data_IF_035393720553
#
_entry.id   IF_035393720553
#
_cell.length_a   1.000
_cell.length_b   1.000
_cell.length_c   1.000
_cell.angle_alpha   90.00
_cell.angle_beta   90.00
_cell.angle_gamma   90.00
#
_symmetry.space_group_name_H-M   'P 1'
#
loop_
_entity.id
_entity.type
_entity.pdbx_description
1 polymer ?
#
# COMPACT_ATOMS: atom_id res chain seq x y z
N UNK A 1 -8.94 -10.03 3.60
CA UNK A 1 -7.55 -10.30 3.82
C UNK A 1 -6.76 -8.46 3.65
N UNK A 2 -6.43 -8.04 5.12
CA UNK A 2 -5.55 -6.96 4.95
C UNK A 2 -3.85 -6.98 4.71
N UNK A 3 -3.34 -6.05 4.00
CA UNK A 3 -2.20 -6.45 3.50
C UNK A 3 -1.59 -4.66 3.97
N UNK A 4 -0.36 -4.65 3.84
CA UNK A 4 0.70 -3.64 4.35
C UNK A 4 1.64 -3.75 3.08
N UNK A 5 1.61 -2.26 2.08
CA UNK A 5 2.57 -2.41 1.47
C UNK A 5 3.07 -1.19 1.70
N UNK A 6 4.69 -1.48 1.35
CA UNK A 6 6.10 -0.27 1.76
C UNK A 6 6.24 -0.63 0.39
N UNK A 7 7.19 0.30 0.03
CA UNK A 7 8.38 0.91 -0.98
C UNK A 7 8.76 2.03 -0.78
N UNK A 8 10.37 2.03 -1.16
CA UNK A 8 11.36 2.56 -1.31
C UNK A 8 11.92 2.80 -2.67
N UNK A 9 11.45 3.76 -3.17
CA UNK A 9 11.83 3.95 -4.63
C UNK A 9 13.10 5.00 -5.23
N UNK A 10 14.37 4.64 -5.97
CA UNK A 10 14.94 5.72 -6.45
C UNK A 10 14.68 6.92 -6.75
N UNK A 11 13.91 8.07 -6.15
CA UNK A 11 14.09 9.46 -7.04
C UNK A 11 15.05 10.26 -7.45
N UNK A 12 16.10 10.05 -7.36
CA UNK A 12 17.47 10.26 -7.70
C UNK A 12 17.23 11.01 -9.35
N UNK A 13 16.60 10.40 -10.42
CA UNK A 13 16.26 10.35 -11.40
C UNK A 13 14.81 10.39 -11.93
N UNK A 14 14.48 11.39 -13.02
CA UNK A 14 13.55 11.76 -13.85
C UNK A 14 12.62 10.57 -13.73
N UNK A 15 12.83 9.49 -14.30
CA UNK A 15 12.34 8.01 -14.44
C UNK A 15 11.81 7.44 -12.42
N UNK A 16 12.89 7.38 -11.86
CA UNK A 16 12.63 7.18 -10.67
C UNK A 16 11.39 7.85 -10.31
N UNK A 17 11.38 9.40 -10.20
CA UNK A 17 10.03 10.19 -9.42
C UNK A 17 8.55 9.51 -10.27
N UNK A 18 8.46 9.00 -11.67
CA UNK A 18 7.44 8.80 -12.05
C UNK A 18 7.04 6.98 -11.77
N UNK A 19 8.23 6.45 -11.25
CA UNK A 19 7.78 4.87 -10.86
C UNK A 19 7.39 5.23 -9.46
N UNK A 20 7.56 6.39 -8.67
CA UNK A 20 7.34 6.32 -7.50
C UNK A 20 5.51 6.80 -7.74
N UNK A 21 5.36 7.90 -8.31
CA UNK A 21 4.13 8.20 -8.58
C UNK A 21 3.00 7.45 -8.91
N UNK A 22 3.54 6.36 -10.11
CA UNK A 22 2.84 5.32 -10.56
C UNK A 22 2.08 4.22 -9.52
N UNK A 23 3.48 3.35 -8.60
CA UNK A 23 3.27 2.85 -7.54
C UNK A 23 2.28 3.59 -6.46
N UNK A 24 2.58 4.69 -6.20
CA UNK A 24 1.52 5.65 -5.07
C UNK A 24 -0.12 5.06 -5.92
N UNK A 25 0.08 5.43 -6.99
CA UNK A 25 -1.52 5.89 -7.47
C UNK A 25 -1.69 4.01 -7.55
N UNK A 26 -1.39 3.01 -8.17
CA UNK A 26 -1.76 1.84 -7.72
C UNK A 26 -2.02 1.30 -6.59
N UNK A 27 -1.31 1.86 -5.63
CA UNK A 27 -2.15 1.80 -4.34
C UNK A 27 -3.13 2.12 -3.42
N UNK A 28 -3.48 3.57 -4.02
CA UNK A 28 -4.43 4.46 -4.25
C UNK A 28 -5.72 3.46 -4.34
N UNK A 29 -5.44 2.89 -5.40
CA UNK A 29 -6.47 1.97 -5.60
C UNK A 29 -7.24 0.92 -5.11
N UNK A 30 -6.45 0.58 -4.31
CA UNK A 30 -6.66 -0.68 -3.55
C UNK A 30 -6.62 -0.47 -1.90
N UNK A 31 -6.08 0.71 -1.45
CA UNK A 31 -6.52 0.97 0.14
C UNK A 31 -5.89 2.69 0.39
N UNK A 32 -5.03 2.68 1.41
CA UNK A 32 -5.08 3.89 1.79
C UNK A 32 -3.78 4.20 2.63
N UNK A 33 -3.50 5.56 2.37
CA UNK A 33 -1.93 6.00 2.36
C UNK A 33 -1.91 6.22 4.07
N UNK A 34 -1.14 5.55 4.76
CA UNK A 34 -1.10 5.86 6.53
C UNK A 34 0.04 6.44 6.85
N UNK A 35 1.30 6.39 5.52
CA UNK A 35 2.62 6.91 6.03
C UNK A 35 3.08 7.33 4.07
N UNK A 36 4.17 7.98 4.21
CA UNK A 36 4.07 8.37 2.86
C UNK A 36 4.25 7.37 1.31
N UNK A 37 5.06 6.07 2.16
CA UNK A 37 5.19 5.27 0.90
C UNK A 37 4.63 3.98 2.28
N UNK A 38 3.70 3.89 2.63
CA UNK A 38 3.22 3.16 3.29
C UNK A 38 1.65 2.91 3.57
N UNK A 39 1.00 1.66 2.67
CA UNK A 39 -0.33 1.80 2.19
C UNK A 39 -0.99 0.50 2.63
N UNK A 40 -2.17 0.86 3.87
CA UNK A 40 -3.01 -0.49 4.26
C UNK A 40 -3.84 -0.87 3.28
N UNK A 41 -4.19 -2.01 2.76
CA UNK A 41 -5.19 -2.30 2.15
C UNK A 41 -5.79 -3.74 2.44
N UNK A 42 -7.35 -3.74 2.03
CA UNK A 42 -8.23 -4.74 2.40
C UNK A 42 -8.35 -4.94 0.78
N UNK A 43 -7.83 -6.73 0.43
CA UNK A 43 -8.02 -7.66 -0.77
C UNK A 43 -8.53 -8.34 -0.61
N UNK A 44 -9.18 -9.20 -1.68
CA UNK A 44 -9.79 -10.41 -2.21
C UNK A 44 -8.38 -11.28 -2.79
N UNK A 45 -7.94 -12.60 -2.65
CA UNK A 45 -7.18 -13.44 -3.24
C UNK A 45 -6.56 -12.72 -4.78
N UNK A 46 -8.14 -12.47 -5.80
CA UNK A 46 -7.76 -11.82 -6.88
C UNK A 46 -7.13 -10.81 -7.02
N UNK A 47 -7.88 -9.73 -6.40
CA UNK A 47 -6.95 -8.13 -6.31
C UNK A 47 -5.54 -8.20 -5.61
N UNK A 48 -5.35 -9.05 -4.49
CA UNK A 48 -4.02 -9.02 -4.17
C UNK A 48 -2.89 -9.86 -5.98
N UNK A 49 -3.69 -10.48 -6.31
CA UNK A 49 -2.78 -11.15 -7.44
C UNK A 49 -2.62 -9.53 -8.59
N UNK A 50 -3.57 -9.14 -8.52
CA UNK A 50 -4.26 -7.61 -9.56
C UNK A 50 -2.20 -7.04 -9.10
N UNK A 51 -2.76 -6.46 -7.69
CA UNK A 51 -2.00 -5.58 -7.45
C UNK A 51 -0.71 -5.97 -7.40
N UNK A 52 -0.14 -7.40 -7.42
CA UNK A 52 1.33 -7.95 -7.20
C UNK A 52 1.67 -7.89 -8.73
N UNK A 53 1.12 -8.32 -9.59
CA UNK A 53 1.22 -7.75 -10.87
C UNK A 53 1.69 -6.32 -11.33
N UNK A 54 0.81 -5.86 -11.20
CA UNK A 54 0.78 -4.07 -11.62
C UNK A 54 1.92 -3.39 -10.73
N UNK A 55 2.12 -3.75 -9.52
CA UNK A 55 3.38 -3.37 -8.74
C UNK A 55 4.80 -3.43 -9.37
N UNK A 56 5.08 -4.48 -9.43
CA UNK A 56 6.31 -5.94 -10.18
C UNK A 56 6.05 -4.97 -11.33
N UNK A 57 5.48 -4.62 -12.48
CA UNK A 57 5.53 -4.24 -13.33
C UNK A 57 5.72 -2.53 -13.71
N UNK A 58 5.61 -1.70 -12.37
CA UNK A 58 5.74 -0.63 -12.30
C UNK A 58 7.15 0.08 -11.95
N UNK A 59 7.56 -1.24 -10.76
CA UNK A 59 8.75 -0.66 -10.18
C UNK A 59 9.72 -1.20 -11.08
N UNK A 60 11.24 -0.77 -10.41
CA UNK A 60 12.45 -1.13 -11.05
C UNK A 60 13.31 -1.97 -10.22
N UNK A 61 13.22 -3.77 -10.61
CA UNK A 61 13.34 -4.38 -9.72
C UNK A 61 14.99 -4.34 -9.20
N UNK A 62 15.80 -3.30 -9.56
CA UNK A 62 17.64 -2.77 -10.19
C UNK A 62 17.68 -2.10 -8.97
N UNK A 63 16.56 -0.62 -8.95
CA UNK A 63 16.62 0.37 -8.23
C UNK A 63 15.74 0.70 -7.26
N UNK A 64 14.62 0.22 -6.73
CA UNK A 64 13.43 0.29 -5.96
C UNK A 64 13.26 -1.45 -5.12
N UNK A 65 12.80 -0.77 -4.07
CA UNK A 65 12.78 -1.73 -2.77
C UNK A 65 10.79 -1.62 -2.97
N UNK A 66 9.93 -2.44 -2.33
CA UNK A 66 8.97 -2.77 -2.44
C UNK A 66 8.27 -4.20 -1.73
N UNK A 67 7.72 -3.94 -0.48
CA UNK A 67 7.48 -5.16 0.42
C UNK A 67 5.73 -5.35 0.62
N UNK A 68 5.09 -6.33 0.45
CA UNK A 68 3.97 -6.26 0.82
C UNK A 68 3.99 -7.62 2.04
N UNK A 69 3.17 -7.07 2.67
CA UNK A 69 3.20 -7.39 4.30
C UNK A 69 2.01 -8.08 4.69
N UNK A 70 1.42 -9.64 4.76
CA UNK A 70 0.33 -10.09 4.76
C UNK A 70 -0.21 -9.96 6.57
N UNK A 71 -1.13 -9.06 6.71
CA UNK A 71 -1.93 -8.92 7.81
C UNK A 71 -2.72 -10.40 8.48
N UNK A 72 -2.31 -10.73 9.26
CA UNK A 72 -3.07 -12.51 9.88
C UNK A 72 -3.72 -11.82 11.22
N UNK A 73 -4.98 -11.63 10.77
CA UNK A 73 -6.30 -11.24 11.55
C UNK A 73 -6.92 -9.91 11.08
N UNK A 74 -7.99 -9.44 12.09
CA UNK A 74 -8.53 -8.22 11.97
C UNK A 74 -7.58 -6.84 12.18
N UNK A 75 -7.53 -6.01 11.19
CA UNK A 75 -6.58 -4.83 11.49
C UNK A 75 -6.44 -4.31 12.70
N UNK A 76 -7.74 -4.36 13.35
CA UNK A 76 -7.78 -3.27 15.00
C UNK A 76 -6.76 -4.42 15.85
N UNK A 77 -6.86 -6.14 15.91
CA UNK A 77 -5.79 -6.71 16.60
C UNK A 77 -4.23 -6.82 16.18
N UNK A 78 -3.97 -6.56 15.04
CA UNK A 78 -2.39 -6.41 13.95
C UNK A 78 -1.82 -5.30 14.23
N UNK A 79 -2.60 -4.29 14.15
CA UNK A 79 -2.23 -2.81 13.62
C UNK A 79 -2.40 -2.33 15.07
N UNK A 80 -0.97 -1.73 15.94
CA UNK A 80 -1.08 -0.63 17.09
C UNK A 80 -0.71 0.90 16.24
N UNK A 81 -1.55 2.02 16.40
CA UNK A 81 -1.31 3.23 16.08
C UNK A 81 -1.10 4.38 17.07
N UNK A 82 -0.01 5.23 16.83
CA UNK A 82 0.23 5.92 17.98
C UNK A 82 -0.01 7.37 17.38
N UNK A 83 -0.32 8.47 18.37
CA UNK A 83 0.02 9.47 17.64
C UNK A 83 -1.35 10.14 16.48
N UNK A 84 -1.17 10.77 15.39
CA UNK A 84 -1.83 11.13 14.35
C UNK A 84 -1.91 9.92 13.62
N UNK A 85 -3.44 9.39 12.99
CA UNK A 85 -3.37 8.42 11.98
C UNK A 85 -3.82 8.67 11.36
N UNK A 86 -4.44 8.81 9.87
CA UNK A 86 -4.26 8.91 8.33
C UNK A 86 -5.68 8.03 8.55
N UNK A 87 -5.33 7.48 9.04
CA UNK A 87 -6.48 5.46 8.51
C UNK A 87 -8.15 6.05 8.65
N UNK A 88 -8.92 5.27 7.45
CA UNK A 88 -10.31 5.18 7.93
C UNK A 88 -10.78 4.68 7.98
N UNK A 89 -11.98 4.33 9.16
CA UNK A 89 -12.57 2.60 8.84
C UNK A 89 -13.77 3.03 8.03
N UNK A 90 -14.24 3.18 6.97
CA UNK A 90 -15.19 3.13 5.56
C UNK A 90 -16.20 2.40 6.60
N UNK A 91 -16.16 0.89 6.70
CA UNK A 91 -17.23 0.31 7.73
C UNK A 91 -18.04 0.96 8.68
N UNK A 92 -17.44 1.95 10.06
CA UNK A 92 -17.85 2.62 10.29
C UNK A 92 -18.87 3.88 10.41
N UNK A 93 -18.18 4.82 8.77
CA UNK A 93 -18.56 5.49 8.31
C UNK A 93 -19.48 5.47 8.26
N UNK A 94 -19.97 4.11 7.31
CA UNK A 94 -21.35 3.83 6.81
C UNK A 94 -22.12 3.39 8.01
N UNK A 95 -21.78 3.02 9.14
CA UNK A 95 -22.93 2.49 10.05
C UNK A 95 -23.15 3.67 10.58
N UNK A 96 -22.27 4.41 11.19
CA UNK A 96 -22.49 5.71 12.06
C UNK A 96 -23.50 6.62 11.20
#
# INVERSE_FOLDING_TARGET
>A
MDILVTYDVNTLTKPGRARLRRIAKICEGHGQRVQFSVFECTVSEAQLETLRRRLRTAMSVEEDNLRIYLLRGRREDVVEAYGKDSYVDFQELLIA
#
